data_IF_094957845354
#
_entry.id   IF_094957845354
#
_cell.length_a   1.000
_cell.length_b   1.000
_cell.length_c   1.000
_cell.angle_alpha   90.00
_cell.angle_beta   90.00
_cell.angle_gamma   90.00
#
_symmetry.space_group_name_H-M   'P 1'
#
loop_
_entity.id
_entity.type
_entity.pdbx_description
1 polymer ?
#
# COMPACT_ATOMS: atom_id res chain seq x y z
N UNK A 1 -6.10 38.43 12.65
CA UNK A 1 -5.57 36.98 12.82
C UNK A 1 -4.43 36.75 11.52
N UNK A 2 -3.72 36.36 11.60
CA UNK A 2 -2.58 35.73 10.74
C UNK A 2 -3.77 34.47 10.14
N UNK A 3 -3.67 34.30 8.79
CA UNK A 3 -4.48 33.11 8.04
C UNK A 3 -3.58 31.82 8.82
N UNK A 4 -4.08 30.84 8.78
CA UNK A 4 -3.69 29.55 9.84
C UNK A 4 -3.29 28.79 8.21
N UNK A 5 -2.51 28.72 8.35
CA UNK A 5 -1.31 27.52 7.18
C UNK A 5 -1.47 26.70 7.51
N UNK A 6 -2.19 25.97 6.93
CA UNK A 6 -2.15 23.80 6.87
C UNK A 6 -1.13 23.64 6.52
N UNK A 7 -0.66 22.94 7.73
CA UNK A 7 0.49 22.26 7.81
C UNK A 7 0.36 20.65 7.76
N UNK A 8 1.93 20.07 7.56
CA UNK A 8 1.67 18.45 7.34
C UNK A 8 0.78 17.36 8.76
N UNK A 9 0.72 17.51 9.61
CA UNK A 9 -0.59 17.19 10.57
C UNK A 9 -1.59 16.99 10.40
N UNK A 10 -2.06 18.69 9.74
CA UNK A 10 -3.43 19.18 9.79
C UNK A 10 -4.04 18.67 8.38
N UNK A 11 -3.05 18.54 7.36
CA UNK A 11 -3.27 18.18 6.17
C UNK A 11 -3.51 16.44 6.10
N UNK A 12 -2.84 15.55 7.13
CA UNK A 12 -2.68 14.24 6.98
C UNK A 12 -4.40 13.61 8.11
N UNK A 13 -4.57 14.74 9.15
CA UNK A 13 -6.04 14.81 9.47
C UNK A 13 -7.18 14.97 8.31
N UNK A 14 -6.88 15.71 7.30
CA UNK A 14 -7.53 15.86 6.42
C UNK A 14 -7.96 15.19 5.46
N UNK A 15 -6.26 14.12 5.13
CA UNK A 15 -6.77 12.88 3.80
C UNK A 15 -7.25 12.14 5.12
N UNK A 16 -7.27 11.55 6.36
CA UNK A 16 -8.07 10.59 6.89
C UNK A 16 -9.36 10.81 6.88
N UNK A 17 -9.90 12.04 7.11
CA UNK A 17 -11.30 12.54 6.77
C UNK A 17 -12.00 12.48 5.75
N UNK A 18 -11.25 12.28 4.49
CA UNK A 18 -11.75 12.44 3.18
C UNK A 18 -11.88 11.13 2.58
N UNK A 19 -10.98 9.98 3.77
CA UNK A 19 -11.16 8.61 2.86
C UNK A 19 -12.75 8.57 2.81
N UNK A 20 -12.55 7.56 1.25
CA UNK A 20 -14.33 7.18 1.05
C UNK A 20 -15.23 8.63 0.94
N UNK A 21 -14.90 9.56 0.55
CA UNK A 21 -15.57 11.03 0.89
C UNK A 21 -15.66 11.35 -0.52
N UNK A 22 -17.00 11.88 -1.94
CA UNK A 22 -16.84 13.13 -2.63
C UNK A 22 -17.48 14.14 -2.69
N UNK A 23 -17.32 14.55 -3.15
CA UNK A 23 -18.45 16.12 -3.87
C UNK A 23 -18.80 16.95 -2.20
N UNK A 24 -17.47 16.84 -1.22
CA UNK A 24 -17.78 17.50 -0.06
C UNK A 24 -16.40 18.60 -0.05
N UNK A 25 -16.37 19.25 1.10
CA UNK A 25 -16.03 20.66 1.57
C UNK A 25 -15.59 19.96 3.00
N UNK A 26 -13.99 19.93 3.34
CA UNK A 26 -14.02 19.92 5.21
C UNK A 26 -13.36 20.85 5.28
N UNK A 27 -13.90 21.66 6.32
CA UNK A 27 -13.22 22.47 7.41
C UNK A 27 -11.91 21.63 8.03
N UNK A 28 -10.77 23.09 8.23
CA UNK A 28 -9.86 22.85 8.62
C UNK A 28 -9.51 22.03 10.20
N UNK A 29 -9.00 21.23 10.81
CA UNK A 29 -9.00 20.90 12.05
C UNK A 29 -8.59 21.93 12.94
N UNK A 30 -9.47 22.41 14.49
CA UNK A 30 -9.99 23.50 15.46
C UNK A 30 -10.22 24.83 14.77
N UNK A 31 -10.44 25.53 13.75
CA UNK A 31 -11.09 26.38 13.32
C UNK A 31 -12.51 26.57 12.50
N UNK A 32 -12.69 24.92 11.99
CA UNK A 32 -14.15 25.00 11.30
C UNK A 32 -14.13 25.65 9.66
N UNK A 33 -12.70 26.30 9.81
CA UNK A 33 -12.75 27.46 8.30
C UNK A 33 -12.74 26.17 7.13
N UNK A 34 -13.26 26.54 5.84
CA UNK A 34 -13.37 25.56 4.86
C UNK A 34 -11.68 25.53 4.24
N UNK A 35 -11.25 24.32 4.35
CA UNK A 35 -9.71 24.00 3.57
C UNK A 35 -9.66 23.25 2.38
N UNK A 36 -10.94 21.97 2.03
CA UNK A 36 -10.36 21.43 0.99
C UNK A 36 -11.80 20.87 0.46
N UNK A 37 -11.87 21.13 -0.65
CA UNK A 37 -13.05 20.53 -1.71
C UNK A 37 -13.10 19.43 -2.29
N UNK A 38 -13.57 18.06 -2.37
CA UNK A 38 -13.41 17.09 -2.97
C UNK A 38 -14.39 17.43 -4.11
N UNK A 39 -14.12 16.80 -5.52
CA UNK A 39 -14.89 16.65 -6.40
C UNK A 39 -15.90 15.65 -5.95
N UNK A 40 -16.89 15.87 -7.18
CA UNK A 40 -18.25 14.68 -6.88
C UNK A 40 -17.83 14.30 -8.24
N UNK A 41 -17.48 14.30 -9.02
CA UNK A 41 -17.55 13.63 -10.55
C UNK A 41 -16.65 12.31 -10.04
N UNK A 42 -16.67 11.49 -8.98
CA UNK A 42 -15.60 10.21 -8.98
C UNK A 42 -14.09 11.14 -9.46
N UNK A 43 -14.03 11.87 -9.84
CA UNK A 43 -12.25 11.98 -10.13
C UNK A 43 -11.48 11.94 -9.04
N UNK A 44 -10.28 12.17 -8.96
CA UNK A 44 -9.67 11.88 -7.75
C UNK A 44 -8.96 13.87 -7.58
N UNK A 45 -9.77 14.30 -8.66
CA UNK A 45 -9.93 16.10 -7.97
C UNK A 45 -9.84 16.77 -6.59
N UNK A 46 -8.81 17.19 -6.74
CA UNK A 46 -9.53 18.55 -5.04
C UNK A 46 -8.74 19.83 -5.57
N UNK A 47 -9.55 20.87 -4.74
CA UNK A 47 -8.79 22.08 -4.22
C UNK A 47 -8.35 22.72 -2.75
N UNK A 48 -7.41 23.51 -2.88
CA UNK A 48 -7.49 24.00 -1.81
C UNK A 48 -7.79 25.14 -1.64
N UNK A 49 -8.70 25.30 -0.59
CA UNK A 49 -9.17 26.59 -0.17
C UNK A 49 -8.41 27.50 0.98
N UNK A 50 -7.59 27.16 1.35
CA UNK A 50 -6.43 27.69 2.17
C UNK A 50 -4.90 27.57 1.78
N UNK A 51 -4.49 28.58 2.29
CA UNK A 51 -2.82 28.43 2.00
C UNK A 51 -2.38 27.28 2.88
N UNK A 52 -1.29 26.29 2.46
CA UNK A 52 -0.95 25.27 2.57
C UNK A 52 0.54 25.44 2.71
N UNK A 53 1.62 24.62 3.85
CA UNK A 53 3.61 24.38 3.28
C UNK A 53 2.92 23.92 2.03
N UNK A 54 4.36 23.81 1.16
CA UNK A 54 4.71 22.90 0.67
C UNK A 54 4.83 21.29 0.48
N UNK A 55 5.01 21.02 1.94
CA UNK A 55 5.13 19.63 2.52
C UNK A 55 3.44 19.47 2.23
N UNK A 56 2.56 19.96 3.12
CA UNK A 56 1.17 19.66 3.07
C UNK A 56 1.03 19.73 1.87
N UNK A 57 0.93 20.38 0.65
CA UNK A 57 0.35 20.22 -0.53
C UNK A 57 0.90 18.78 -1.07
N UNK A 58 2.28 18.87 -1.07
CA UNK A 58 2.87 17.12 -1.49
C UNK A 58 2.16 16.35 -1.17
N UNK A 59 2.01 15.96 0.43
CA UNK A 59 0.96 15.07 1.11
C UNK A 59 0.22 15.02 0.17
N UNK A 60 -0.51 16.32 0.23
CA UNK A 60 -2.35 15.45 -0.01
C UNK A 60 -2.27 15.57 -1.42
N UNK A 61 -1.41 15.71 -2.37
CA UNK A 61 -1.25 15.26 -3.32
C UNK A 61 -0.95 13.80 -3.74
N UNK A 62 -0.22 13.11 -2.96
CA UNK A 62 0.19 12.08 -2.81
C UNK A 62 -1.21 11.13 -2.75
N UNK A 63 -1.87 11.23 -1.56
CA UNK A 63 -3.00 10.75 -0.85
C UNK A 63 -4.31 10.69 -0.81
N UNK A 64 -4.58 11.87 -1.30
CA UNK A 64 -6.20 12.06 -1.81
C UNK A 64 -6.04 11.10 -2.94
N UNK A 65 -5.91 11.13 -4.41
CA UNK A 65 -6.10 10.09 -5.04
C UNK A 65 -6.34 8.81 -4.38
N UNK A 66 -5.85 7.91 -3.19
CA UNK A 66 -5.94 6.98 -2.83
C UNK A 66 -7.16 7.16 -1.93
N UNK A 67 -8.01 7.78 -1.57
CA UNK A 67 -8.87 8.56 -0.37
C UNK A 67 -10.65 8.07 -1.26
N UNK A 68 -10.25 8.29 -2.73
CA UNK A 68 -11.61 7.69 -3.85
C UNK A 68 -12.42 6.83 -3.05
N UNK A 69 -13.87 7.18 -3.02
CA UNK A 69 -14.61 6.04 -2.73
C UNK A 69 -14.78 5.32 -4.15
N UNK A 70 -14.96 3.83 -3.57
CA UNK A 70 -15.19 2.87 -4.95
C UNK A 70 -16.80 2.33 -4.75
N UNK A 71 -17.31 2.49 -5.84
CA UNK A 71 -18.55 1.88 -6.25
C UNK A 71 -18.46 0.48 -5.57
N UNK A 72 -19.80 -0.06 -5.20
CA UNK A 72 -20.05 -1.20 -5.73
C UNK A 72 -19.96 -1.72 -6.90
N UNK A 73 -19.63 -2.96 -6.62
CA UNK A 73 -19.26 -3.98 -8.23
C UNK A 73 -17.91 -3.19 -9.34
N UNK A 74 -17.22 -2.00 -8.50
CA UNK A 74 -16.18 -1.58 -9.15
C UNK A 74 -14.63 -2.94 -8.68
N UNK A 75 -14.20 -2.52 -9.84
CA UNK A 75 -12.27 -3.08 -9.37
C UNK A 75 -12.25 -2.47 -7.71
N UNK A 76 -11.54 -3.55 -7.36
CA UNK A 76 -10.10 -2.99 -6.13
C UNK A 76 -9.45 -2.16 -6.41
N UNK A 77 -9.30 -1.27 -5.29
CA UNK A 77 -8.10 -0.29 -5.56
C UNK A 77 -6.75 -0.87 -4.83
N UNK A 78 -5.59 -1.57 -5.37
CA UNK A 78 -4.44 -2.01 -5.45
C UNK A 78 -3.53 -0.95 -5.78
N UNK A 79 -2.51 -0.63 -4.04
CA UNK A 79 -1.82 -0.55 -3.81
C UNK A 79 -0.43 -0.98 -3.86
N UNK A 80 1.12 -1.27 -4.35
CA UNK A 80 2.36 -1.51 -4.58
C UNK A 80 3.53 -0.56 -3.21
N UNK A 81 4.13 -1.17 -2.24
CA UNK A 81 5.41 -0.51 -2.21
C UNK A 81 6.76 -1.54 -1.92
N UNK A 82 7.52 -0.74 -2.69
CA UNK A 82 9.24 -1.42 -2.44
C UNK A 82 9.83 -0.41 -1.97
N UNK A 83 10.83 -0.39 -1.05
CA UNK A 83 11.80 -0.09 -0.66
C UNK A 83 13.23 -0.26 -0.80
N UNK A 84 13.94 0.28 -1.54
CA UNK A 84 15.17 0.11 -2.35
C UNK A 84 15.95 0.63 -2.26
N UNK A 85 17.59 0.37 -2.21
CA UNK A 85 18.96 1.15 -2.04
C UNK A 85 18.50 1.99 -3.82
N UNK A 86 19.53 3.17 -3.78
CA UNK A 86 19.79 3.22 -5.21
C UNK A 86 20.53 2.68 -6.40
N UNK A 87 20.66 1.31 -5.99
CA UNK A 87 21.21 -0.05 -7.14
C UNK A 87 20.06 -0.83 -7.31
N UNK A 88 18.78 -0.40 -6.59
CA UNK A 88 17.82 -1.21 -7.10
C UNK A 88 17.04 -2.54 -5.84
N UNK A 89 18.13 -2.48 -4.70
CA UNK A 89 17.95 -3.59 -4.20
C UNK A 89 17.25 -3.63 -2.76
N UNK A 90 16.66 -4.78 -2.44
CA UNK A 90 15.70 -4.27 -1.28
C UNK A 90 15.61 -5.36 -0.06
N UNK A 91 16.96 -6.43 -0.46
CA UNK A 91 17.76 -6.87 0.81
C UNK A 91 19.42 -7.43 0.37
N UNK A 92 20.25 -7.39 1.65
CA UNK A 92 21.28 -8.12 1.08
C UNK A 92 20.79 -9.46 0.57
N UNK A 93 22.15 -10.27 0.36
CA UNK A 93 22.31 -11.79 -0.11
C UNK A 93 21.42 -12.47 1.28
N UNK A 94 22.37 -12.24 2.52
CA UNK A 94 21.61 -13.09 3.41
C UNK A 94 19.98 -12.53 3.59
N UNK A 95 19.12 -11.65 3.11
CA UNK A 95 18.05 -11.55 3.27
C UNK A 95 17.91 -10.32 3.94
N UNK A 96 18.47 -9.63 4.71
CA UNK A 96 18.65 -8.75 5.57
C UNK A 96 17.85 -7.02 4.63
N UNK A 97 16.37 -6.66 5.52
CA UNK A 97 16.19 -5.69 5.01
C UNK A 97 15.63 -4.17 5.43
N UNK A 98 16.32 -4.88 6.97
CA UNK A 98 15.90 -4.11 7.61
C UNK A 98 16.63 -2.87 7.63
N UNK A 99 16.07 -1.22 7.76
CA UNK A 99 16.90 -0.03 7.75
C UNK A 99 17.15 0.43 6.36
N UNK A 100 16.53 -0.08 4.96
CA UNK A 100 16.35 0.54 3.70
C UNK A 100 16.43 1.86 3.52
N UNK A 101 14.86 2.08 4.08
CA UNK A 101 14.07 3.20 4.56
C UNK A 101 14.51 4.14 5.97
N UNK A 102 14.68 5.11 5.30
CA UNK A 102 14.44 6.34 6.51
C UNK A 102 13.00 6.30 7.18
N UNK A 103 13.03 7.68 8.34
CA UNK A 103 12.01 7.83 9.19
C UNK A 103 10.57 8.04 8.53
N UNK A 104 11.14 9.07 7.46
CA UNK A 104 10.00 9.74 6.52
C UNK A 104 9.52 8.31 5.81
N UNK A 105 10.15 7.47 5.17
CA UNK A 105 9.69 6.18 4.35
C UNK A 105 9.03 5.80 5.25
N UNK A 106 9.35 5.20 6.37
CA UNK A 106 8.42 4.38 7.37
C UNK A 106 7.03 5.28 7.71
N UNK A 107 7.19 6.77 8.00
CA UNK A 107 5.98 7.33 8.00
C UNK A 107 5.30 7.14 6.54
N UNK A 108 5.58 7.65 5.64
CA UNK A 108 4.76 7.48 4.71
C UNK A 108 4.18 5.86 4.29
N UNK A 109 5.39 4.83 4.58
CA UNK A 109 4.30 3.34 4.66
C UNK A 109 3.17 3.04 5.65
N UNK A 110 3.50 3.77 6.89
CA UNK A 110 2.24 3.52 7.95
C UNK A 110 1.16 4.27 7.12
N UNK A 111 1.06 5.38 6.55
CA UNK A 111 0.09 6.66 5.70
C UNK A 111 -0.60 5.46 4.92
N UNK A 112 -0.14 4.86 4.03
CA UNK A 112 -0.59 3.98 2.83
C UNK A 112 -1.44 2.66 3.85
N UNK A 113 -0.95 1.85 4.87
CA UNK A 113 -1.13 1.41 6.13
C UNK A 113 -2.93 1.91 6.31
N UNK A 114 -2.62 3.07 7.14
CA UNK A 114 -4.21 3.82 7.40
C UNK A 114 -5.33 3.98 6.61
N UNK A 115 -4.84 3.99 5.10
CA UNK A 115 -5.40 3.80 4.39
C UNK A 115 -6.20 2.84 3.90
N UNK A 116 -5.61 1.59 3.64
CA UNK A 116 -5.90 0.38 3.64
C UNK A 116 -6.86 -0.10 4.39
N UNK A 117 -7.51 -0.79 3.40
CA UNK A 117 -8.68 -1.97 4.17
C UNK A 117 -7.53 -3.01 4.64
N UNK A 118 -6.77 -3.89 3.80
CA UNK A 118 -6.01 -4.74 3.88
C UNK A 118 -4.47 -4.51 3.87
N UNK A 119 -3.20 -4.85 4.15
CA UNK A 119 -1.88 -5.15 3.98
C UNK A 119 -1.73 -6.74 3.76
N UNK A 120 -0.97 -6.94 2.60
CA UNK A 120 -0.42 -8.22 1.99
C UNK A 120 1.24 -8.31 2.40
N UNK A 121 1.63 -9.18 2.92
CA UNK A 121 2.49 -9.65 2.66
C UNK A 121 2.56 -10.79 2.09
N UNK A 122 4.36 -11.24 1.29
CA UNK A 122 4.71 -12.57 1.46
C UNK A 122 5.37 -13.25 2.56
N UNK A 123 4.94 -14.64 2.84
CA UNK A 123 5.26 -15.45 3.78
C UNK A 123 6.98 -15.44 4.12
N UNK A 124 7.96 -15.07 2.60
CA UNK A 124 9.31 -15.22 3.22
C UNK A 124 9.63 -13.63 3.54
N UNK A 125 8.98 -12.65 3.42
CA UNK A 125 9.47 -11.30 4.22
C UNK A 125 8.55 -11.64 5.81
N UNK A 126 7.76 -12.19 5.77
CA UNK A 126 7.25 -12.49 7.49
C UNK A 126 7.87 -13.30 8.05
N UNK A 127 8.55 -14.67 7.63
CA UNK A 127 9.42 -14.89 8.03
C UNK A 127 10.68 -14.44 9.04
N UNK A 128 10.81 -13.76 8.48
CA UNK A 128 12.43 -13.17 8.37
C UNK A 128 12.44 -11.80 9.04
N UNK A 129 11.63 -11.13 8.46
CA UNK A 129 10.82 -9.82 9.90
C UNK A 129 10.37 -9.83 10.70
N UNK A 130 9.48 -10.77 10.74
CA UNK A 130 8.49 -10.65 12.10
C UNK A 130 7.85 -9.42 12.02
N UNK A 131 7.14 -8.42 11.25
CA UNK A 131 6.37 -7.54 10.84
C UNK A 131 5.25 -7.45 11.70
N UNK A 132 4.95 -5.92 12.34
CA UNK A 132 3.61 -5.83 13.01
C UNK A 132 2.41 -5.89 11.73
N UNK A 133 2.94 -5.20 10.73
CA UNK A 133 1.93 -4.86 9.45
C UNK A 133 0.78 -3.48 10.18
N UNK A 134 1.08 -2.68 11.57
CA UNK A 134 0.09 -2.18 11.98
C UNK A 134 0.68 -0.42 11.62
N UNK A 135 -0.32 -0.17 12.04
CA UNK A 135 -0.27 1.99 11.97
C UNK A 135 0.10 2.23 13.21
N UNK A 136 1.76 3.17 13.21
CA UNK A 136 2.47 3.27 14.36
C UNK A 136 2.88 4.64 14.55
N UNK A 137 3.79 4.86 13.26
CA UNK A 137 4.12 6.18 13.02
C UNK A 137 3.11 7.67 12.40
N UNK A 138 1.69 7.05 12.76
CA UNK A 138 0.76 8.01 12.39
C UNK A 138 -0.38 7.90 12.89
N UNK A 139 -1.62 8.53 12.76
CA UNK A 139 -3.06 8.37 13.18
C UNK A 139 -3.42 7.57 12.05
N UNK A 140 -4.37 6.79 12.47
CA UNK A 140 -5.36 6.24 11.44
C UNK A 140 -6.11 4.60 11.76
N UNK A 141 -6.57 3.82 11.48
CA UNK A 141 -6.67 2.31 11.67
C UNK A 141 -6.19 1.72 11.39
N UNK A 142 -5.57 0.47 11.93
CA UNK A 142 -5.02 -0.60 11.35
C UNK A 142 -5.66 -1.44 10.62
N UNK A 143 -4.92 -1.39 9.31
CA UNK A 143 -5.59 -2.21 8.42
C UNK A 143 -5.85 -4.46 8.55
N UNK A 144 -6.55 -5.04 7.82
CA UNK A 144 -6.15 -5.95 8.12
C UNK A 144 -5.47 -6.96 7.98
N UNK A 145 -4.11 -8.16 8.03
CA UNK A 145 -3.11 -8.17 8.07
C UNK A 145 -2.82 -9.56 7.37
N UNK A 146 -2.76 -9.48 5.87
CA UNK A 146 -2.88 -10.84 4.99
C UNK A 146 -1.26 -10.99 5.06
N UNK A 147 -1.13 -12.22 4.94
CA UNK A 147 -0.20 -13.31 4.75
C UNK A 147 -0.18 -14.40 3.97
N UNK A 148 0.88 -14.21 2.52
CA UNK A 148 0.38 -15.22 1.77
C UNK A 148 1.33 -16.33 2.31
N UNK A 149 0.72 -17.43 2.77
CA UNK A 149 1.44 -18.15 3.64
C UNK A 149 1.12 -20.05 3.61
N UNK A 150 1.61 -20.25 1.76
CA UNK A 150 1.20 -21.39 1.09
C UNK A 150 1.30 -22.79 2.11
N UNK A 151 2.47 -22.86 2.51
CA UNK A 151 2.66 -23.95 3.91
C UNK A 151 2.86 -23.89 4.36
N UNK A 152 2.56 -22.66 5.49
CA UNK A 152 2.29 -22.65 6.84
C UNK A 152 4.14 -21.96 7.13
N UNK A 153 4.80 -21.43 7.01
CA UNK A 153 6.52 -21.66 7.00
C UNK A 153 6.67 -20.19 8.33
N UNK A 154 5.54 -19.33 8.15
CA UNK A 154 5.65 -18.16 8.99
C UNK A 154 5.24 -18.96 10.23
N UNK A 155 6.70 -18.83 11.38
CA UNK A 155 6.73 -19.27 12.74
C UNK A 155 5.45 -18.39 13.48
N UNK A 156 4.26 -19.56 13.77
CA UNK A 156 3.34 -18.97 15.14
C UNK A 156 3.64 -17.90 16.13
N UNK A 157 4.94 -18.26 16.92
CA UNK A 157 5.41 -16.82 17.39
C UNK A 157 5.69 -15.73 17.04
N UNK A 158 5.65 -15.41 16.10
CA UNK A 158 5.40 -14.23 15.21
C UNK A 158 4.59 -13.35 15.71
N UNK A 159 4.51 -11.89 15.43
CA UNK A 159 3.46 -10.52 16.07
C UNK A 159 2.25 -10.54 15.25
N UNK A 160 2.64 -11.47 14.02
CA UNK A 160 1.07 -11.33 12.96
C UNK A 160 0.14 -12.85 13.58
N UNK A 161 0.88 -13.33 14.38
CA UNK A 161 -0.36 -14.42 15.41
C UNK A 161 -0.58 -14.39 16.39
N UNK A 162 0.09 -13.47 17.08
CA UNK A 162 0.64 -13.42 18.50
C UNK A 162 -0.12 -11.87 19.72
N UNK A 163 -0.05 -10.86 18.74
CA UNK A 163 0.32 -9.37 19.37
C UNK A 163 -1.80 -9.02 19.30
N UNK A 164 -2.27 -9.59 18.61
CA UNK A 164 -3.54 -9.24 18.87
C UNK A 164 -4.01 -8.00 18.01
N UNK A 165 -3.06 -6.97 17.65
CA UNK A 165 -3.24 -5.59 17.34
C UNK A 165 -3.74 -5.75 15.98
N UNK A 166 -4.37 -6.62 15.08
CA UNK A 166 -5.21 -6.39 14.16
C UNK A 166 -5.72 -8.03 13.65
N UNK A 167 -6.95 -8.11 12.90
CA UNK A 167 -7.56 -9.31 12.43
C UNK A 167 -6.23 -9.66 11.44
N UNK A 168 -5.99 -10.49 11.68
CA UNK A 168 -4.74 -11.82 10.92
C UNK A 168 -5.56 -12.56 9.77
N UNK A 169 -5.68 -12.39 8.46
CA UNK A 169 -5.83 -13.55 7.86
C UNK A 169 -4.27 -14.52 7.30
N UNK A 170 -4.38 -15.91 7.31
CA UNK A 170 -3.10 -16.40 6.61
C UNK A 170 -3.76 -17.29 5.46
N UNK A 171 -3.72 -16.64 4.45
CA UNK A 171 -3.55 -17.35 2.75
C UNK A 171 -2.32 -19.01 2.70
N UNK A 172 -3.71 -19.67 2.63
CA UNK A 172 -2.85 -21.15 2.51
C UNK A 172 -3.55 -22.00 1.72
N UNK A 173 -2.62 -23.11 1.27
CA UNK A 173 -3.21 -23.83 -0.09
C UNK A 173 -4.36 -24.51 0.60
N UNK A 174 -5.02 -24.39 -0.57
CA UNK A 174 -6.69 -25.02 -0.18
C UNK A 174 -7.72 -24.07 -1.66
N UNK A 175 -8.21 -24.83 -1.14
CA UNK A 175 -10.06 -24.27 -1.82
C UNK A 175 -10.56 -23.87 -1.39
N UNK A 176 -10.71 -22.09 -2.15
CA UNK A 176 -11.80 -20.84 -1.36
C UNK A 176 -12.92 -21.28 -1.88
N UNK A 177 -14.17 -21.05 -0.66
CA UNK A 177 -15.49 -20.81 -0.67
C UNK A 177 -15.80 -19.89 -0.73
N UNK A 178 -16.86 -18.90 -1.23
CA UNK A 178 -17.03 -17.84 -1.08
C UNK A 178 -18.59 -17.49 0.70
N UNK A 179 -18.37 -17.05 1.46
CA UNK A 179 -18.98 -16.82 2.29
C UNK A 179 -18.35 -17.24 3.79
N UNK A 180 -17.31 -18.15 3.14
CA UNK A 180 -16.65 -19.44 4.43
C UNK A 180 -15.55 -18.32 5.46
N UNK A 181 -15.71 -17.24 5.25
CA UNK A 181 -15.01 -16.29 6.61
C UNK A 181 -15.74 -14.70 7.30
N UNK A 182 -16.63 -15.14 6.83
CA UNK A 182 -17.79 -13.55 7.10
C UNK A 182 -17.40 -13.27 8.39
N UNK A 183 -16.84 -14.14 9.33
CA UNK A 183 -17.13 -13.91 11.17
C UNK A 183 -15.60 -13.35 11.26
N UNK A 184 -13.91 -13.59 10.13
CA UNK A 184 -12.99 -13.37 10.66
C UNK A 184 -12.72 -12.45 11.82
N UNK A 185 -13.19 -11.13 11.17
CA UNK A 185 -13.36 -9.80 12.29
C UNK A 185 -13.01 -10.55 13.71
N UNK A 186 -14.11 -11.52 13.92
CA UNK A 186 -13.96 -12.14 15.63
C UNK A 186 -13.46 -12.81 15.92
N UNK A 187 -11.99 -13.31 15.14
CA UNK A 187 -10.72 -14.20 15.35
C UNK A 187 -9.77 -13.28 15.34
N UNK A 188 -8.73 -13.95 16.36
CA UNK A 188 -7.41 -13.03 16.13
C UNK A 188 -6.29 -13.33 15.13
N UNK A 189 -6.98 -14.64 14.51
CA UNK A 189 -6.07 -15.31 12.93
C UNK A 189 -7.31 -16.21 12.39
N UNK A 190 -7.57 -16.15 10.74
CA UNK A 190 -7.98 -16.51 10.13
C UNK A 190 -7.21 -17.60 9.45
N UNK A 191 -7.43 -18.68 9.23
CA UNK A 191 -6.61 -19.26 8.13
C UNK A 191 -7.97 -19.30 7.05
N UNK A 192 -7.28 -19.41 5.36
CA UNK A 192 -8.15 -19.01 4.07
C UNK A 192 -7.66 -19.66 3.27
N UNK A 193 -7.88 -20.80 3.04
CA UNK A 193 -7.82 -22.03 1.57
C UNK A 193 -7.77 -21.52 0.45
N UNK A 194 -7.36 -20.37 0.13
CA UNK A 194 -6.86 -20.02 -1.38
C UNK A 194 -5.95 -20.07 -2.28
N UNK A 195 -4.98 -20.90 -1.93
CA UNK A 195 -3.94 -20.39 -2.62
C UNK A 195 -3.49 -22.07 -3.44
N UNK A 196 -2.95 -21.74 -4.49
CA UNK A 196 -2.57 -23.39 -5.54
C UNK A 196 -2.13 -24.18 -4.59
N UNK A 197 -2.38 -25.24 -4.53
CA UNK A 197 -1.64 -26.60 -4.14
C UNK A 197 -0.87 -26.94 -4.53
N UNK A 198 -0.29 -26.47 -5.83
CA UNK A 198 0.75 -27.17 -6.80
C UNK A 198 2.12 -25.86 -6.58
N UNK A 199 3.30 -26.17 -7.18
CA UNK A 199 4.38 -25.22 -7.39
C UNK A 199 4.10 -24.19 -8.24
N UNK A 200 2.60 -23.92 -8.80
CA UNK A 200 2.41 -22.82 -9.81
C UNK A 200 2.45 -21.36 -8.94
N UNK A 201 2.68 -20.27 -9.78
CA UNK A 201 2.79 -19.16 -9.97
C UNK A 201 2.06 -18.19 -8.76
N UNK A 202 1.99 -17.46 -8.07
CA UNK A 202 1.11 -16.68 -7.36
C UNK A 202 0.17 -16.58 -8.11
N UNK A 203 -1.67 -16.74 -7.62
CA UNK A 203 -2.11 -15.93 -8.56
C UNK A 203 -2.97 -14.61 -7.97
N UNK A 204 -2.24 -13.50 -8.37
CA UNK A 204 -2.57 -12.20 -7.43
C UNK A 204 -4.46 -11.75 -7.69
N UNK A 205 -4.97 -12.16 -9.13
CA UNK A 205 -6.25 -11.78 -9.04
C UNK A 205 -7.13 -12.78 -8.32
N UNK A 206 -6.65 -14.28 -8.34
CA UNK A 206 -7.67 -14.40 -7.37
C UNK A 206 -7.66 -14.47 -5.77
N UNK A 207 -6.33 -13.75 -5.08
CA UNK A 207 -6.21 -13.08 -4.16
C UNK A 207 -7.24 -11.98 -4.01
N UNK A 208 -7.16 -11.29 -5.08
CA UNK A 208 -8.31 -9.93 -4.57
C UNK A 208 -9.16 -10.41 -5.01
N UNK A 209 -9.80 -11.74 -5.47
CA UNK A 209 -11.37 -11.66 -5.59
C UNK A 209 -11.61 -12.52 -4.05
N UNK A 210 -10.29 -13.16 -3.72
CA UNK A 210 -10.85 -13.92 -2.20
C UNK A 210 -11.39 -12.37 -1.24
N UNK A 211 -9.98 -11.70 -1.14
CA UNK A 211 -10.10 -10.34 -0.30
C UNK A 211 -11.55 -9.43 -0.44
N UNK A 212 -11.45 -9.62 -1.82
CA UNK A 212 -13.03 -8.92 -2.28
C UNK A 212 -14.39 -8.99 -1.53
N UNK A 213 -14.79 -10.89 -1.84
CA UNK A 213 -15.51 -11.27 -0.81
C UNK A 213 -15.83 -11.05 0.53
N UNK A 214 -14.30 -10.51 1.38
CA UNK A 214 -14.12 -10.39 2.73
C UNK A 214 -14.28 -8.80 2.84
N UNK A 215 -15.40 -7.84 2.01
CA UNK A 215 -14.91 -7.20 2.09
C UNK A 215 -14.19 -6.04 2.00
N UNK A 216 -12.54 -6.48 1.69
CA UNK A 216 -11.72 -5.33 2.35
C UNK A 216 -11.14 -4.95 0.34
N UNK A 217 -11.54 -3.75 0.10
CA UNK A 217 -11.20 -2.98 -1.34
C UNK A 217 -10.71 -2.42 -1.60
N UNK A 218 -9.49 -1.48 -0.56
CA UNK A 218 -8.55 -1.06 -0.79
C UNK A 218 -7.05 -1.73 -0.39
N UNK A 219 -6.32 -2.65 -1.35
CA UNK A 219 -5.47 -3.56 -0.94
C UNK A 219 -4.04 -2.96 -0.89
N UNK A 220 -3.33 -2.93 0.14
CA UNK A 220 -2.01 -2.59 -0.01
C UNK A 220 -1.24 -3.82 0.05
N UNK A 221 -0.33 -3.99 -0.98
CA UNK A 221 0.78 -4.91 -1.35
C UNK A 221 2.10 -4.58 -0.77
N UNK A 222 2.60 -4.91 0.40
CA UNK A 222 3.85 -4.16 1.50
C UNK A 222 5.10 -5.42 1.11
N UNK A 223 5.83 -5.07 0.65
CA UNK A 223 6.82 -5.55 1.57
C UNK A 223 7.44 -7.45 0.80
N UNK A 224 8.11 -7.40 -0.27
CA UNK A 224 8.92 -8.71 -0.61
C UNK A 224 8.62 -8.26 -2.50
N UNK A 225 9.95 -8.29 -2.78
CA UNK A 225 9.70 -8.74 -4.12
C UNK A 225 9.31 -8.98 -4.99
N UNK A 226 9.11 -10.45 -4.95
CA UNK A 226 8.48 -11.38 -5.32
C UNK A 226 6.88 -11.42 -5.76
N UNK A 227 6.14 -10.27 -4.26
CA UNK A 227 4.94 -10.73 -4.05
C UNK A 227 4.48 -9.07 -4.96
N UNK A 228 5.28 -8.23 -4.79
CA UNK A 228 5.08 -7.08 -5.71
C UNK A 228 5.02 -6.98 -6.90
N UNK A 229 6.28 -7.79 -7.81
CA UNK A 229 6.71 -8.51 -8.65
C UNK A 229 5.15 -8.85 -9.79
N UNK A 230 5.01 -10.18 -8.59
CA UNK A 230 3.63 -10.76 -9.10
C UNK A 230 2.28 -9.82 -9.71
N UNK A 231 1.84 -9.23 -8.51
CA UNK A 231 0.85 -8.58 -9.03
C UNK A 231 1.60 -7.24 -10.11
N UNK A 232 2.41 -6.80 -9.87
CA UNK A 232 2.76 -5.96 -10.96
C UNK A 232 2.58 -6.45 -12.57
N UNK A 233 3.07 -8.00 -12.48
CA UNK A 233 3.01 -8.21 -13.94
C UNK A 233 1.86 -8.83 -14.17
N UNK A 234 0.85 -9.54 -13.22
CA UNK A 234 -0.38 -9.26 -13.31
C UNK A 234 -1.06 -8.61 -13.95
N UNK A 235 -0.75 -6.89 -14.15
CA UNK A 235 -1.18 -5.89 -14.34
C UNK A 235 -2.26 -5.39 -13.64
N UNK A 236 -2.29 -5.78 -11.76
CA UNK A 236 -3.06 -5.95 -10.20
C UNK A 236 -2.76 -4.40 -10.28
N UNK A 237 -1.84 -3.99 -10.33
CA UNK A 237 -1.37 -2.72 -9.57
C UNK A 237 -2.08 -1.02 -9.81
N UNK A 238 -3.12 -0.72 -9.05
CA UNK A 238 -3.29 1.03 -9.60
C UNK A 238 -1.91 1.84 -9.68
N UNK A 239 -1.68 1.70 -8.55
CA UNK A 239 -0.60 2.51 -8.33
C UNK A 239 0.69 1.76 -7.46
N UNK A 240 1.71 1.76 -7.93
CA UNK A 240 3.45 1.41 -6.96
C UNK A 240 3.88 2.46 -6.50
N UNK A 241 4.37 2.66 -5.19
CA UNK A 241 5.50 3.68 -4.50
C UNK A 241 6.76 3.24 -4.47
N UNK A 242 7.77 3.72 -4.85
CA UNK A 242 9.17 3.31 -4.62
C UNK A 242 9.54 3.88 -4.47
N UNK A 243 9.91 3.63 -2.90
CA UNK A 243 11.34 4.23 -2.08
C UNK A 243 12.55 4.05 -2.31
N UNK A 244 13.34 4.95 -2.99
CA UNK A 244 14.42 5.11 -2.66
C UNK A 244 15.32 5.81 -1.47
N UNK A 245 16.86 4.98 -1.06
CA UNK A 245 17.05 5.47 -0.16
C UNK A 245 18.69 5.76 -0.67
N UNK A 246 19.38 6.88 -0.39
CA UNK A 246 20.81 6.86 -0.67
C UNK A 246 21.35 5.81 -0.26
N UNK A 247 21.50 5.12 -0.55
CA UNK A 247 22.08 3.63 -0.12
C UNK A 247 22.97 3.10 -1.69
N UNK A 248 23.81 2.23 -1.47
CA UNK A 248 24.21 1.23 -2.28
C UNK A 248 24.62 -0.02 -1.44
N UNK A 249 23.73 -0.89 -2.04
CA UNK A 249 23.71 -2.19 -1.11
C UNK A 249 24.75 -3.33 -1.90
N UNK A 250 25.33 -2.98 -3.51
CA UNK A 250 25.52 -4.09 -4.48
C UNK A 250 24.62 -4.95 -4.99
N UNK A 251 25.26 -6.32 -4.58
CA UNK A 251 24.71 -7.68 -5.36
C UNK A 251 23.54 -8.02 -4.23
N UNK A 252 22.84 -7.57 -3.89
CA UNK A 252 21.83 -7.43 -3.08
C UNK A 252 20.27 -8.30 -4.03
N UNK A 253 19.49 -8.51 -3.55
CA UNK A 253 18.18 -8.93 -3.78
C UNK A 253 17.71 -7.98 -4.48
N UNK A 254 17.48 -8.13 -5.71
CA UNK A 254 16.72 -7.23 -6.36
C UNK A 254 15.27 -6.35 -6.00
N UNK A 255 14.59 -5.25 -6.69
CA UNK A 255 13.36 -4.75 -6.09
C UNK A 255 12.45 -5.29 -7.05
N UNK A 256 12.77 -5.94 -8.01
CA UNK A 256 11.58 -6.03 -9.55
C UNK A 256 12.14 -7.70 -9.51
N UNK A 257 11.49 -8.34 -9.68
CA UNK A 257 11.83 -9.77 -10.74
C UNK A 257 10.52 -10.02 -11.34
N UNK A 258 10.83 -9.66 -12.41
CA UNK A 258 9.57 -9.46 -13.54
C UNK A 258 10.53 -10.19 -14.95
N UNK A 259 9.74 -10.89 -16.24
CA UNK A 259 10.08 -11.62 -17.25
C UNK A 259 10.94 -10.58 -17.62
N UNK A 260 12.05 -11.06 -18.51
CA UNK A 260 12.41 -10.53 -19.39
C UNK A 260 12.41 -10.17 -20.46
N UNK A 261 12.96 -8.78 -21.12
CA UNK A 261 11.98 -8.19 -22.14
C UNK A 261 13.33 -7.78 -23.83
N UNK A 262 12.86 -8.25 -24.51
CA UNK A 262 13.96 -8.27 -25.46
C UNK A 262 13.67 -6.54 -25.93
N UNK A 263 13.08 -5.67 -26.02
CA UNK A 263 12.93 -4.31 -26.70
C UNK A 263 12.61 -3.30 -25.52
N UNK A 264 13.25 -2.00 -25.64
CA UNK A 264 12.86 -1.20 -24.87
C UNK A 264 11.50 -0.63 -24.80
N UNK A 265 10.95 -0.85 -26.02
CA UNK A 265 9.50 -0.53 -26.09
C UNK A 265 8.20 -1.02 -25.16
N UNK A 266 9.30 -2.24 -24.65
CA UNK A 266 8.33 -3.50 -23.79
C UNK A 266 8.46 -2.70 -22.68
N UNK A 267 9.10 -1.97 -22.30
CA UNK A 267 9.19 -1.38 -20.59
C UNK A 267 7.55 -0.79 -20.24
N UNK A 268 7.62 -1.07 -19.24
CA UNK A 268 6.17 -0.56 -18.65
C UNK A 268 6.85 1.27 -18.61
N UNK A 269 5.99 2.02 -18.56
CA UNK A 269 6.02 3.58 -18.53
C UNK A 269 4.97 4.88 -17.65
N UNK A 270 4.49 3.86 -16.67
CA UNK A 270 3.56 4.68 -15.86
C UNK A 270 3.41 6.31 -15.96
N UNK A 271 2.56 6.80 -15.62
CA UNK A 271 2.42 8.18 -15.57
C UNK A 271 3.22 8.34 -13.86
N UNK A 272 4.15 9.43 -13.64
CA UNK A 272 5.17 9.17 -12.50
C UNK A 272 5.19 10.54 -11.76
N UNK A 273 5.09 10.84 -10.46
CA UNK A 273 5.30 11.92 -10.03
C UNK A 273 6.57 11.55 -9.42
N UNK A 274 7.62 12.51 -8.72
CA UNK A 274 8.86 12.55 -7.91
C UNK A 274 8.62 13.48 -6.53
N UNK A 275 8.83 12.55 -5.37
CA UNK A 275 8.47 13.90 -3.70
C UNK A 275 10.03 13.36 -3.41
N UNK A 276 10.43 14.15 -3.15
CA UNK A 276 11.34 14.19 -1.63
C UNK A 276 10.68 13.90 0.08
N UNK A 277 10.79 12.90 -0.03
CA UNK A 277 10.34 12.17 1.49
C UNK A 277 11.33 13.13 2.83
N UNK A 278 12.59 13.72 2.00
CA UNK A 278 14.01 14.09 3.20
C UNK A 278 14.70 12.78 3.34
N UNK A 279 14.77 12.05 3.95
CA UNK A 279 15.56 10.75 4.06
C UNK A 279 15.47 10.14 2.99
N UNK A 280 14.40 9.61 1.66
CA UNK A 280 14.13 8.68 1.03
C UNK A 280 13.74 9.93 -0.35
N UNK A 281 13.68 9.54 -1.23
CA UNK A 281 13.30 9.68 -2.60
C UNK A 281 11.86 8.51 -3.13
N UNK A 282 10.45 9.06 -3.01
CA UNK A 282 9.74 8.85 -3.50
C UNK A 282 9.22 8.80 -5.69
N UNK A 283 9.02 7.86 -6.20
CA UNK A 283 8.68 7.62 -7.13
C UNK A 283 7.25 6.73 -7.05
N UNK A 284 6.18 8.10 -7.42
CA UNK A 284 5.04 7.76 -7.23
C UNK A 284 4.31 7.37 -8.67
N UNK A 285 4.09 6.01 -8.91
CA UNK A 285 3.55 5.70 -10.15
C UNK A 285 2.66 5.51 -10.37
N UNK A 286 1.57 5.48 -11.55
CA UNK A 286 -0.08 5.70 -11.54
C UNK A 286 0.16 4.70 -13.17
N UNK A 287 -0.60 3.56 -12.79
CA UNK A 287 -1.17 2.50 -13.41
C UNK A 287 -2.56 2.90 -13.79
N UNK A 288 -3.51 3.56 -13.32
CA UNK A 288 -4.86 3.61 -13.75
C UNK A 288 -4.83 4.40 -14.35
N UNK A 289 -4.03 5.65 -15.03
CA UNK A 289 -4.11 6.36 -15.75
C UNK A 289 -3.90 6.05 -17.45
N UNK A 290 -4.53 6.45 -18.26
CA UNK A 290 -4.02 6.03 -19.81
C UNK A 290 -2.71 6.42 -19.73
N UNK A 291 -2.09 5.54 -20.94
CA UNK A 291 -0.44 6.18 -21.14
C UNK A 291 -0.37 7.78 -22.01
N UNK A 292 -0.13 8.97 -21.86
CA UNK A 292 -0.14 9.73 -22.78
C UNK A 292 -0.01 9.16 -24.63
N UNK A 293 -0.58 9.95 -24.61
CA UNK A 293 -0.38 9.48 -26.85
C UNK A 293 0.70 9.51 -27.27
N UNK A 294 1.90 8.70 -27.80
CA UNK A 294 2.95 9.30 -28.27
C UNK A 294 2.78 10.17 -29.79
#
# INVERSE_FOLDING_TARGET
>A
MTPQVLNTEAAWELILRADNLSGVTLALPGSGEPALELNSNGTSEWRLLTLATEEARSLLSVFLPLCRPLAEGSPLHVIGQLGQSLDGRIATVTGRSRFINGEDGITHLHRIRALSDAVVVGAGTAAVDNPQLTVRCTSGTNPVRVVLDRNRRVPESHHLFTDGAAPTLRLVAGDYKPGMAENYRQHAVTEIPCLSRGPELLEPQFILEVLADLGLRKIFVEGGGMTVSAFLQAGLLDRLHVMVAPMIIGSGRPAFSLPEIDFLDDALRPVSRFVNLGTDMLFDLDFSAPLPAN
#
